data_IF_656439786005
#
_entry.id   IF_656439786005
#
_cell.length_a   1.000
_cell.length_b   1.000
_cell.length_c   1.000
_cell.angle_alpha   90.00
_cell.angle_beta   90.00
_cell.angle_gamma   90.00
#
_symmetry.space_group_name_H-M   'P 1'
#
loop_
_entity.id
_entity.type
_entity.pdbx_description
1 polymer ?
#
# COMPACT_ATOMS: atom_id res chain seq x y z
N UNK A 1 6.43 1.09 22.55
CA UNK A 1 5.33 -0.15 22.25
C UNK A 1 5.81 -1.36 23.05
N UNK A 2 5.36 -1.89 23.94
CA UNK A 2 5.50 -3.13 24.97
C UNK A 2 4.66 -4.25 24.31
N UNK A 3 5.02 -5.26 23.92
CA UNK A 3 4.53 -6.84 23.15
C UNK A 3 4.01 -7.34 23.90
N UNK A 4 4.08 -7.22 25.22
CA UNK A 4 3.34 -8.57 25.52
C UNK A 4 1.76 -8.31 26.03
N UNK A 5 1.06 -7.38 24.96
CA UNK A 5 -0.39 -7.95 24.57
C UNK A 5 -0.80 -7.66 23.20
N UNK A 6 -1.09 -8.96 22.48
CA UNK A 6 -1.54 -9.09 21.13
C UNK A 6 -2.64 -8.25 20.47
N UNK A 7 -2.96 -7.63 21.56
CA UNK A 7 -4.38 -6.12 21.76
C UNK A 7 -3.59 -4.91 21.04
N UNK A 8 -2.82 -4.70 21.84
CA UNK A 8 -2.23 -3.29 21.75
C UNK A 8 -1.83 -3.55 20.16
N UNK A 9 -0.80 -4.76 19.43
CA UNK A 9 0.06 -4.81 17.97
C UNK A 9 -1.64 -4.10 17.55
N UNK A 10 -2.58 -5.57 17.94
CA UNK A 10 -3.91 -5.01 16.15
C UNK A 10 -4.31 -3.86 16.59
N UNK A 11 -4.87 -3.02 17.82
CA UNK A 11 -4.99 -1.64 18.00
C UNK A 11 -4.04 -0.80 17.58
N UNK A 12 -2.80 -0.94 17.05
CA UNK A 12 -1.98 -0.20 16.82
C UNK A 12 -1.88 -0.08 14.85
N UNK A 13 -2.17 -1.15 15.01
CA UNK A 13 -1.88 -1.80 13.12
C UNK A 13 -3.62 -1.04 12.39
N UNK A 14 -4.81 -1.59 13.12
CA UNK A 14 -5.84 -1.20 12.71
C UNK A 14 -6.01 0.58 12.93
N UNK A 15 -5.44 1.01 13.91
CA UNK A 15 -5.33 2.48 13.97
C UNK A 15 -4.74 2.95 12.83
N UNK A 16 -3.24 2.72 12.67
CA UNK A 16 -2.39 3.30 11.22
C UNK A 16 -3.31 3.16 10.07
N UNK A 17 -3.74 1.92 9.66
CA UNK A 17 -4.48 1.43 8.30
C UNK A 17 -6.15 3.14 8.44
N UNK A 18 -6.40 2.89 9.23
CA UNK A 18 -7.14 4.18 9.37
C UNK A 18 -7.09 5.41 9.08
N UNK A 19 -5.57 5.68 9.54
CA UNK A 19 -5.52 7.02 9.62
C UNK A 19 -4.79 7.48 7.75
N UNK A 20 -3.53 6.35 7.35
CA UNK A 20 -4.12 5.93 5.90
C UNK A 20 -4.82 6.49 5.01
N UNK A 21 -6.00 5.49 5.44
CA UNK A 21 -7.74 5.57 5.03
C UNK A 21 -8.08 6.63 4.69
N UNK A 22 -7.53 7.92 5.76
CA UNK A 22 -8.78 8.68 6.63
C UNK A 22 -7.39 9.81 5.45
N UNK A 23 -6.65 9.83 5.36
CA UNK A 23 -5.49 10.93 4.80
C UNK A 23 -6.19 11.42 3.43
N UNK A 24 -5.55 12.34 3.08
CA UNK A 24 -6.45 13.04 1.75
C UNK A 24 -5.32 12.93 0.44
N UNK A 25 -4.14 12.36 0.70
CA UNK A 25 -3.16 12.49 0.10
C UNK A 25 -1.46 11.40 0.63
N UNK A 26 -1.11 10.11 0.77
CA UNK A 26 -0.17 9.93 0.98
C UNK A 26 1.18 10.66 -0.27
N UNK A 27 2.54 10.55 0.82
CA UNK A 27 3.53 11.32 0.05
C UNK A 27 4.19 9.60 0.05
N UNK A 28 4.90 9.06 -0.96
CA UNK A 28 5.89 7.59 -0.71
C UNK A 28 7.43 8.73 -1.57
N UNK A 29 7.95 8.48 -0.65
CA UNK A 29 9.47 9.31 -0.93
C UNK A 29 10.04 8.27 -1.79
N UNK A 30 11.23 8.18 -2.91
CA UNK A 30 11.46 7.22 -3.39
C UNK A 30 13.07 7.88 -4.05
N UNK A 31 13.81 7.48 -2.87
CA UNK A 31 15.18 8.59 -2.99
C UNK A 31 16.04 7.71 -4.33
N UNK A 32 15.84 6.27 -4.51
CA UNK A 32 16.30 5.22 -5.17
C UNK A 32 16.02 5.15 -6.47
N UNK A 33 15.11 5.70 -6.80
CA UNK A 33 14.17 5.82 -8.32
C UNK A 33 13.67 6.96 -8.88
N UNK A 34 15.29 6.98 -10.18
CA UNK A 34 15.18 8.16 -10.97
C UNK A 34 14.28 7.70 -12.49
N UNK A 35 13.80 6.51 -12.09
CA UNK A 35 13.07 6.12 -13.37
C UNK A 35 11.65 5.16 -13.17
N UNK A 36 10.98 5.13 -14.21
CA UNK A 36 9.91 4.14 -13.41
C UNK A 36 10.40 2.75 -14.15
N UNK A 37 11.70 2.20 -14.50
CA UNK A 37 12.56 0.80 -14.27
C UNK A 37 12.59 0.38 -13.04
N UNK A 38 12.95 1.57 -12.38
CA UNK A 38 13.60 1.44 -11.06
C UNK A 38 12.66 1.03 -9.75
N UNK A 39 11.38 1.17 -10.18
CA UNK A 39 10.23 1.11 -9.11
C UNK A 39 10.37 -0.45 -8.66
N UNK A 40 10.89 -1.38 -9.64
CA UNK A 40 11.07 -2.91 -8.97
C UNK A 40 12.01 -3.46 -7.79
N UNK A 41 12.83 -2.81 -8.17
CA UNK A 41 14.47 -3.02 -7.17
C UNK A 41 14.36 -1.57 -6.31
N UNK A 42 13.15 -0.74 -5.80
CA UNK A 42 12.99 -0.09 -5.20
C UNK A 42 12.91 -0.65 -3.50
N UNK A 43 14.08 -0.79 -2.36
CA UNK A 43 13.42 -0.96 -1.23
C UNK A 43 12.15 -0.59 -0.67
N UNK A 44 11.03 0.69 -0.92
CA UNK A 44 9.86 0.53 -0.81
C UNK A 44 9.41 -0.42 -0.85
N UNK A 45 9.18 -1.22 -2.20
CA UNK A 45 8.47 -2.28 -2.43
C UNK A 45 8.69 -3.45 -1.60
N UNK A 46 10.07 -3.76 -1.22
CA UNK A 46 10.15 -4.91 -0.48
C UNK A 46 10.10 -5.24 1.07
N UNK A 47 10.07 -3.49 1.77
CA UNK A 47 9.37 -3.42 3.25
C UNK A 47 7.93 -4.12 3.44
N UNK A 48 7.86 -4.77 4.55
CA UNK A 48 6.29 -5.30 4.85
C UNK A 48 5.39 -4.09 5.31
N UNK A 49 5.88 -3.02 5.59
CA UNK A 49 5.17 -2.32 6.04
C UNK A 49 4.30 -0.90 4.88
N UNK A 50 5.33 -0.66 4.09
CA UNK A 50 4.47 0.09 2.62
C UNK A 50 3.63 -0.97 1.76
N UNK A 51 3.37 -1.65 2.39
CA UNK A 51 1.74 -2.39 1.66
C UNK A 51 0.36 -2.04 2.41
N UNK A 52 0.55 -1.88 3.45
CA UNK A 52 -0.51 -0.70 4.25
C UNK A 52 -0.22 0.73 3.53
N UNK A 53 0.55 1.12 3.49
CA UNK A 53 1.02 2.55 2.77
C UNK A 53 0.49 3.09 1.80
N UNK A 54 0.74 1.61 0.53
CA UNK A 54 0.04 1.41 -0.47
C UNK A 54 -1.70 1.47 -0.62
N UNK A 55 -2.34 0.24 -0.14
CA UNK A 55 -3.40 0.04 -0.23
C UNK A 55 -4.51 0.70 0.49
N UNK A 56 -4.13 1.36 1.86
CA UNK A 56 -5.03 2.24 2.60
C UNK A 56 -5.23 3.24 2.18
N UNK A 57 -4.68 4.15 2.17
CA UNK A 57 -4.56 5.11 1.09
C UNK A 57 -5.65 5.55 -0.01
N UNK A 58 -6.38 6.45 -0.67
CA UNK A 58 -6.92 6.49 -1.76
C UNK A 58 -5.78 6.87 -2.66
N UNK A 59 -5.35 8.35 -2.15
CA UNK A 59 -4.20 8.87 -3.33
C UNK A 59 -2.99 8.45 -2.61
N UNK A 60 -1.88 8.05 -3.21
CA UNK A 60 -0.31 8.07 -3.08
C UNK A 60 0.66 9.05 -3.99
N UNK A 61 0.94 9.86 -3.74
CA UNK A 61 1.99 10.43 -5.03
C UNK A 61 3.74 10.16 -4.61
N UNK A 62 4.20 9.65 -5.25
CA UNK A 62 5.24 8.95 -5.44
C UNK A 62 6.38 10.01 -5.75
N UNK A 63 7.44 10.41 -4.92
CA UNK A 63 8.64 11.18 -5.37
C UNK A 63 9.80 10.82 -5.13
N UNK A 64 10.89 11.34 -5.98
CA UNK A 64 12.18 10.88 -5.92
C UNK A 64 13.09 12.10 -4.71
N UNK A 65 14.34 11.74 -4.70
CA UNK A 65 15.09 12.09 -4.24
C UNK A 65 15.12 13.93 -4.24
N UNK A 66 15.26 14.83 -5.02
CA UNK A 66 14.55 16.35 -5.39
C UNK A 66 12.87 16.48 -4.91
N UNK A 67 12.00 15.70 -4.50
CA UNK A 67 10.92 15.93 -4.21
C UNK A 67 9.96 15.61 -5.12
N UNK A 68 10.50 15.57 -6.92
CA UNK A 68 9.76 15.73 -7.66
C UNK A 68 8.81 14.82 -7.99
N UNK A 69 7.99 14.55 -8.64
CA UNK A 69 6.56 13.51 -8.70
C UNK A 69 7.34 12.90 -9.52
N UNK A 70 7.68 11.74 -9.62
CA UNK A 70 7.40 10.26 -10.39
C UNK A 70 5.84 9.76 -11.00
N UNK A 71 5.34 10.18 -10.06
CA UNK A 71 3.63 9.63 -10.71
C UNK A 71 2.75 9.76 -9.90
N UNK A 72 1.39 9.13 -9.53
CA UNK A 72 0.10 8.85 -8.49
C UNK A 72 0.27 7.52 -8.57
N UNK A 73 -0.20 7.17 -7.51
CA UNK A 73 -1.03 5.78 -7.37
C UNK A 73 -1.82 5.25 -8.68
N UNK A 74 -2.70 6.13 -8.91
CA UNK A 74 -3.87 6.24 -10.02
C UNK A 74 -2.63 6.15 -11.49
N UNK A 75 -2.20 7.21 -11.80
CA UNK A 75 -1.23 7.00 -13.16
C UNK A 75 -0.46 5.69 -13.19
N UNK A 76 0.20 5.12 -12.25
CA UNK A 76 1.18 4.39 -12.07
C UNK A 76 0.99 2.71 -12.16
N UNK A 77 -0.58 2.74 -12.02
CA UNK A 77 -1.41 1.68 -11.47
C UNK A 77 -0.86 0.13 -12.42
N UNK A 78 -0.84 -0.07 -13.39
CA UNK A 78 -0.19 -0.95 -13.94
C UNK A 78 0.79 -1.17 -13.51
N UNK A 79 2.03 -0.63 -13.33
CA UNK A 79 3.79 -0.66 -13.36
C UNK A 79 3.57 -0.86 -11.36
N UNK A 80 2.87 -0.47 -10.24
CA UNK A 80 2.51 -0.85 -9.43
C UNK A 80 1.83 -2.52 -9.47
N UNK A 81 1.06 -2.72 -10.15
CA UNK A 81 0.50 -3.83 -10.10
C UNK A 81 1.59 -5.11 -10.42
N UNK A 82 2.20 -4.55 -10.84
CA UNK A 82 3.18 -5.75 -11.79
C UNK A 82 4.52 -5.65 -10.67
N UNK A 83 4.93 -4.78 -9.94
CA UNK A 83 6.29 -4.84 -8.85
C UNK A 83 5.32 -5.34 -8.04
N UNK A 84 3.94 -5.43 -7.19
CA UNK A 84 3.59 -5.91 -6.42
C UNK A 84 2.97 -7.09 -6.17
N UNK A 85 2.34 -7.41 -7.25
CA UNK A 85 1.01 -8.15 -7.82
C UNK A 85 -0.18 -8.29 -6.84
N UNK A 86 -0.48 -7.03 -6.86
CA UNK A 86 -1.57 -6.75 -5.89
C UNK A 86 -2.64 -6.16 -7.36
N UNK A 87 -4.03 -6.72 -7.58
CA UNK A 87 -4.46 -6.61 -8.20
C UNK A 87 -4.47 -4.87 -8.70
N UNK A 88 -4.99 -4.33 -10.07
CA UNK A 88 -5.10 -2.91 -10.42
C UNK A 88 -6.95 -2.42 -9.71
N UNK A 89 -7.93 -2.87 -9.51
CA UNK A 89 -8.89 -2.91 -8.68
C UNK A 89 -8.58 -2.62 -7.43
N UNK A 90 -7.81 -3.19 -6.42
CA UNK A 90 -7.36 -3.23 -5.46
C UNK A 90 -6.45 -1.50 -5.31
N UNK A 91 -5.48 -1.65 -6.28
CA UNK A 91 -4.73 -0.20 -5.95
C UNK A 91 -5.21 1.37 -6.08
N UNK A 92 -6.58 0.79 -7.12
CA UNK A 92 -7.38 2.11 -7.03
C UNK A 92 -8.85 1.43 -7.12
N UNK A 93 -9.39 1.64 -5.75
CA UNK A 93 -11.22 1.56 -6.37
C UNK A 93 -11.45 2.59 -6.89
N UNK A 94 -12.76 1.61 -8.05
CA UNK A 94 -13.58 2.27 -8.86
C UNK A 94 -13.73 4.03 -8.43
N UNK A 95 -13.46 5.10 -9.30
CA UNK A 95 -13.80 6.32 -9.30
C UNK A 95 -15.72 6.26 -9.28
N UNK A 96 -16.29 6.96 -8.34
CA UNK A 96 -17.48 7.38 -8.49
C UNK A 96 -18.01 7.37 -10.10
N UNK A 97 -19.00 6.90 -10.32
CA UNK A 97 -19.54 7.49 -11.77
C UNK A 97 -18.97 5.97 -13.41
N UNK A 98 -17.95 5.21 -13.00
CA UNK A 98 -17.22 4.98 -14.22
C UNK A 98 -18.39 3.73 -14.42
N UNK A 99 -18.63 3.33 -15.29
CA UNK A 99 -19.37 2.39 -16.01
C UNK A 99 -19.09 0.83 -15.15
N UNK A 100 -20.15 -0.34 -15.94
CA UNK A 100 -19.66 -2.03 -15.69
C UNK A 100 -18.57 -2.40 -16.18
N UNK A 101 -17.54 -1.89 -16.28
CA UNK A 101 -16.98 -2.14 -17.21
C UNK A 101 -15.40 -2.61 -16.44
N UNK A 102 -14.81 -1.76 -15.00
CA UNK A 102 -14.17 -2.18 -13.83
C UNK A 102 -14.90 -3.45 -14.13
N UNK A 103 -13.30 -4.73 -13.50
CA UNK A 103 -13.42 -5.97 -12.81
C UNK A 103 -14.61 -6.09 -11.77
N UNK A 104 -15.47 -6.90 -12.34
CA UNK A 104 -17.14 -7.13 -11.85
C UNK A 104 -16.93 -7.62 -9.92
N UNK A 105 -15.35 -8.11 -10.03
CA UNK A 105 -14.96 -8.51 -8.87
C UNK A 105 -15.02 -7.48 -7.32
N UNK A 106 -14.58 -6.14 -7.51
CA UNK A 106 -14.60 -5.06 -7.19
C UNK A 106 -16.09 -4.22 -6.78
N UNK A 107 -17.15 -4.26 -6.67
CA UNK A 107 -17.68 -3.71 -6.32
C UNK A 107 -18.17 -2.65 -4.94
N UNK A 108 -16.56 -2.58 -4.35
CA UNK A 108 -16.83 -1.83 -3.13
C UNK A 108 -16.20 -0.33 -3.48
N UNK A 109 -16.41 0.82 -3.10
CA UNK A 109 -16.13 1.81 -3.27
C UNK A 109 -14.89 2.21 -2.06
N UNK A 110 -15.27 1.28 -1.27
CA UNK A 110 -14.64 1.31 0.17
C UNK A 110 -12.96 0.15 0.11
N UNK A 111 -11.93 0.16 0.13
CA UNK A 111 -11.17 -0.68 0.30
C UNK A 111 -10.99 -1.37 1.43
N UNK A 112 -11.96 -1.46 2.36
CA UNK A 112 -11.83 -2.71 3.70
C UNK A 112 -13.14 -3.80 2.60
N UNK A 113 -14.11 -3.23 2.19
CA UNK A 113 -15.33 -4.20 0.94
C UNK A 113 -14.61 -4.49 0.09
N UNK A 114 -12.86 -3.89 -0.27
CA UNK A 114 -12.32 -4.51 -1.50
C UNK A 114 -11.67 -5.91 -1.05
N UNK A 115 -10.53 -5.39 0.43
CA UNK A 115 -9.72 -6.57 0.83
C UNK A 115 -10.47 -7.69 1.25
N UNK A 116 -11.94 -7.25 2.09
CA UNK A 116 -12.98 -8.58 2.47
C UNK A 116 -13.18 -9.82 1.13
N UNK A 117 -13.13 -9.22 0.03
CA UNK A 117 -13.74 -9.39 -1.36
C UNK A 117 -12.44 -10.71 -1.81
N UNK A 118 -11.25 -10.37 -1.39
CA UNK A 118 -10.13 -10.91 -1.84
C UNK A 118 -9.46 -11.95 -0.27
N UNK A 119 -9.54 -13.46 -0.96
CA UNK A 119 -8.96 -14.33 -0.41
C UNK A 119 -7.83 -14.45 0.65
N UNK A 120 -7.52 -15.33 1.89
CA UNK A 120 -6.56 -14.52 2.91
C UNK A 120 -5.09 -15.43 1.62
N UNK A 121 -5.19 -16.13 0.65
CA UNK A 121 -3.95 -16.47 0.07
C UNK A 121 -3.84 -15.89 -1.24
N UNK A 122 -4.28 -15.23 -1.81
CA UNK A 122 -4.53 -13.67 -2.34
C UNK A 122 -3.38 -12.81 -1.74
N UNK A 123 -4.20 -12.00 -0.97
CA UNK A 123 -3.80 -10.82 0.79
C UNK A 123 -2.13 -11.46 1.01
N UNK A 124 -2.15 -12.70 1.30
CA UNK A 124 -0.42 -13.31 1.37
C UNK A 124 -0.02 -13.13 0.50
N UNK A 125 -0.18 -13.50 -0.96
CA UNK A 125 0.79 -13.28 -2.01
C UNK A 125 1.46 -11.87 -2.39
N UNK A 126 0.68 -11.06 -1.67
CA UNK A 126 1.38 -9.11 -1.98
C UNK A 126 2.43 -9.16 -0.61
N UNK A 127 2.14 -10.14 0.29
CA UNK A 127 3.35 -10.08 1.53
C UNK A 127 4.79 -10.81 0.94
N UNK A 128 4.21 -12.07 0.15
CA UNK A 128 5.39 -12.96 0.26
C UNK A 128 6.73 -12.33 -0.51
N UNK A 129 6.76 -11.54 -1.35
CA UNK A 129 7.80 -10.42 -1.96
C UNK A 129 8.82 -9.60 -0.81
N UNK A 130 7.58 -9.30 0.23
CA UNK A 130 8.30 -8.49 1.41
C UNK A 130 8.85 -9.18 2.54
N UNK A 131 9.72 -8.42 3.26
CA UNK A 131 10.30 -8.80 4.46
C UNK A 131 10.13 -7.51 5.18
N UNK A 132 9.20 -8.25 6.14
CA UNK A 132 8.64 -8.12 7.55
C UNK A 132 9.96 -7.77 8.74
N UNK A 133 10.76 -7.00 8.93
CA UNK A 133 11.90 -6.99 9.96
C UNK A 133 10.87 -6.90 11.17
N UNK A 134 10.73 -7.70 12.06
CA UNK A 134 10.46 -7.54 13.40
C UNK A 134 11.71 -6.33 13.77
N UNK A 135 11.21 -5.66 14.34
CA UNK A 135 11.89 -4.54 14.54
C UNK A 135 11.99 -4.93 16.32
N UNK A 136 13.10 -5.20 16.90
CA UNK A 136 13.88 -5.22 18.00
C UNK A 136 13.80 -3.41 18.45
N UNK A 137 13.10 -2.95 18.53
CA UNK A 137 13.41 -1.60 19.21
C UNK A 137 14.39 -1.42 20.06
N UNK A 138 15.32 -1.30 19.66
CA UNK A 138 16.73 -0.82 20.62
C UNK A 138 16.28 0.29 21.56
N UNK A 139 16.45 0.29 22.87
CA UNK A 139 16.13 1.40 23.72
C UNK A 139 17.08 2.66 23.29
N UNK A 140 16.30 3.68 23.17
CA UNK A 140 16.94 4.68 22.75
C UNK A 140 16.82 5.91 24.44
N UNK A 141 18.11 5.57 24.58
CA UNK A 141 18.28 5.92 26.33
C UNK A 141 18.23 7.61 26.41
#
# INVERSE_FOLDING_TARGET
IDKTSSAELSEAINSMFAWYQAAAVCYAFLADVESLGDLAGSPWFMRGWTLQELIAPAAVVFVDAGWREIGTKSSLVKELAAVTGVDEGVLVPRPEGMGRRWAARFYSTDIRGVLDACSVVQRMSWVARRTTTRLRMGRIR
#
